data_IF_187648884848
#
_entry.id   IF_187648884848
#
_cell.length_a   1.000
_cell.length_b   1.000
_cell.length_c   1.000
_cell.angle_alpha   90.00
_cell.angle_beta   90.00
_cell.angle_gamma   90.00
#
_symmetry.space_group_name_H-M   'P 1'
#
loop_
_entity.id
_entity.type
_entity.pdbx_description
1 polymer ?
#
# COMPACT_ATOMS: atom_id res chain seq x y z
N UNK A 1 -20.01 6.97 -7.38
CA UNK A 1 -19.21 5.75 -7.47
C UNK A 1 -18.55 6.82 -8.74
N UNK A 2 -17.13 6.31 -8.48
CA UNK A 2 -15.96 6.60 -9.80
C UNK A 2 -16.25 5.74 -10.97
N UNK A 3 -15.08 6.58 -11.56
CA UNK A 3 -14.74 5.98 -12.90
C UNK A 3 -13.81 5.15 -13.39
N UNK A 4 -13.94 3.35 -13.77
CA UNK A 4 -13.10 2.56 -13.74
C UNK A 4 -12.73 1.97 -15.06
N UNK A 5 -13.20 2.90 -16.40
CA UNK A 5 -12.87 3.07 -17.28
C UNK A 5 -11.19 2.55 -17.66
N UNK A 6 -10.31 3.12 -16.92
CA UNK A 6 -9.23 3.31 -16.94
C UNK A 6 -8.65 2.02 -16.64
N UNK A 7 -9.15 1.37 -15.68
CA UNK A 7 -8.51 -0.26 -15.30
C UNK A 7 -8.32 -1.36 -16.46
N UNK A 8 -8.79 -1.06 -17.73
CA UNK A 8 -8.29 -1.36 -18.79
C UNK A 8 -6.85 -1.42 -19.41
N UNK A 9 -6.68 -0.38 -19.58
CA UNK A 9 -5.61 0.43 -19.81
C UNK A 9 -4.62 0.34 -18.76
N UNK A 10 -4.61 0.02 -17.82
CA UNK A 10 -3.78 -0.43 -16.68
C UNK A 10 -3.03 -1.74 -16.33
N UNK A 11 -3.93 -2.63 -17.77
CA UNK A 11 -3.20 -4.16 -17.48
C UNK A 11 -1.68 -4.15 -17.74
N UNK A 12 -1.20 -4.76 -16.69
CA UNK A 12 0.16 -4.96 -16.98
C UNK A 12 1.06 -3.90 -16.07
N UNK A 13 0.40 -2.69 -15.97
CA UNK A 13 0.99 -1.54 -14.98
C UNK A 13 0.91 -1.83 -13.37
N UNK A 14 1.18 -0.79 -12.77
CA UNK A 14 1.28 -0.67 -11.41
C UNK A 14 0.30 0.39 -10.83
N UNK A 15 -0.76 0.43 -9.96
CA UNK A 15 -1.41 0.99 -9.91
C UNK A 15 -1.95 1.48 -7.90
N UNK A 16 -1.32 2.79 -7.92
CA UNK A 16 -1.53 3.02 -6.25
C UNK A 16 -2.68 3.04 -6.15
N UNK A 17 -3.61 2.19 -4.91
CA UNK A 17 -4.90 2.38 -4.28
C UNK A 17 -4.36 2.68 -3.11
N UNK A 18 -5.76 3.63 -2.69
CA UNK A 18 -5.94 3.24 -1.09
C UNK A 18 -6.57 2.21 -0.58
N UNK A 19 -6.49 1.18 0.56
CA UNK A 19 -6.52 0.28 1.04
C UNK A 19 -8.26 0.12 0.71
N UNK A 20 -8.47 1.42 1.37
CA UNK A 20 -10.57 1.37 1.21
C UNK A 20 -11.27 1.48 -0.24
N UNK A 21 -10.19 1.48 -1.02
CA UNK A 21 -11.11 1.47 -3.03
C UNK A 21 -11.11 0.11 -3.20
N UNK A 22 -10.21 -0.76 -2.39
CA UNK A 22 -9.73 -2.01 -2.97
C UNK A 22 -11.23 -2.96 -3.49
N UNK A 23 -12.04 -2.48 -2.36
CA UNK A 23 -13.62 -3.03 -2.74
C UNK A 23 -14.62 -2.65 -3.32
N UNK A 24 -14.01 -1.84 -4.32
CA UNK A 24 -14.75 -0.95 -5.46
C UNK A 24 -14.37 -1.86 -6.64
N UNK A 25 -13.21 -2.45 -6.47
CA UNK A 25 -12.32 -2.80 -8.06
C UNK A 25 -13.56 -3.93 -8.70
N UNK A 26 -13.29 -3.95 -9.92
CA UNK A 26 -14.71 -5.45 -10.49
C UNK A 26 -14.06 -6.26 -10.21
N UNK A 27 -14.60 -7.66 -10.28
CA UNK A 27 -14.34 -8.79 -10.23
C UNK A 27 -13.94 -9.57 -11.40
N UNK A 28 -14.16 -8.79 -12.62
CA UNK A 28 -14.02 -9.49 -13.76
C UNK A 28 -12.24 -9.56 -13.86
N UNK A 29 -11.26 -8.61 -13.61
CA UNK A 29 -9.86 -9.19 -13.55
C UNK A 29 -9.52 -9.35 -12.23
N UNK A 30 -8.31 -10.13 -12.61
CA UNK A 30 -7.58 -11.16 -11.87
C UNK A 30 -6.44 -9.71 -11.40
N UNK A 31 -6.37 -9.80 -10.11
CA UNK A 31 -5.07 -8.85 -9.36
C UNK A 31 -4.05 -9.24 -8.42
N UNK A 32 -3.15 -9.05 -8.42
CA UNK A 32 -2.16 -8.99 -7.95
C UNK A 32 -1.88 -7.63 -7.03
N UNK A 33 -1.86 -8.12 -5.71
CA UNK A 33 -2.26 -6.73 -4.40
C UNK A 33 -1.35 -7.03 -3.63
N UNK A 34 0.26 -6.37 -4.05
CA UNK A 34 0.94 -5.82 -2.46
C UNK A 34 0.72 -4.57 -1.99
N UNK A 35 0.43 -5.23 -0.34
CA UNK A 35 -0.11 -4.57 0.53
C UNK A 35 0.63 -4.45 1.36
N UNK A 36 1.24 -2.99 1.69
CA UNK A 36 2.40 -2.31 2.19
C UNK A 36 1.84 -2.19 3.42
N UNK A 37 2.94 -2.82 4.96
CA UNK A 37 2.46 -2.45 6.23
C UNK A 37 3.79 -1.56 7.00
N UNK A 38 3.22 -0.40 7.08
CA UNK A 38 3.91 0.72 7.71
C UNK A 38 3.53 0.63 8.53
N UNK A 39 4.81 1.22 10.31
CA UNK A 39 4.42 1.64 11.34
C UNK A 39 3.60 2.80 11.70
N UNK A 40 2.75 2.81 12.39
CA UNK A 40 1.36 3.77 12.55
C UNK A 40 1.87 5.07 12.70
N UNK A 41 2.53 5.33 13.37
CA UNK A 41 3.25 6.73 13.85
C UNK A 41 3.80 7.56 12.60
N UNK A 42 3.91 6.89 11.14
CA UNK A 42 4.61 7.59 10.40
C UNK A 42 3.63 7.43 9.28
N UNK A 43 2.71 6.43 9.58
CA UNK A 43 1.38 6.48 8.68
C UNK A 43 0.49 7.63 9.27
N UNK A 44 0.47 8.12 10.42
CA UNK A 44 -0.40 9.51 11.19
C UNK A 44 1.12 10.60 10.82
N UNK A 45 1.73 10.73 10.90
CA UNK A 45 2.93 11.52 10.19
C UNK A 45 2.22 11.88 8.90
N UNK A 46 2.37 11.62 7.75
CA UNK A 46 2.28 11.15 7.06
C UNK A 46 0.60 11.58 5.89
N UNK A 47 -0.29 11.74 7.25
CA UNK A 47 -1.77 11.67 6.44
C UNK A 47 -1.87 13.43 7.57
N UNK A 48 -1.18 13.76 8.67
CA UNK A 48 -0.94 15.17 9.05
C UNK A 48 -0.73 15.51 7.96
N UNK A 49 0.50 15.63 7.42
CA UNK A 49 1.35 16.71 6.40
C UNK A 49 0.51 16.52 4.98
N UNK A 50 -0.13 15.34 4.72
CA UNK A 50 -1.12 15.42 3.63
C UNK A 50 -2.29 16.58 3.90
N UNK A 51 -2.89 16.52 4.46
CA UNK A 51 -4.14 17.23 5.30
C UNK A 51 -3.56 18.74 4.92
N UNK A 52 -2.39 18.90 5.71
CA UNK A 52 -1.78 20.78 5.66
C UNK A 52 -1.49 20.75 4.16
N UNK A 53 -0.89 20.28 3.51
CA UNK A 53 -0.73 20.25 2.04
C UNK A 53 -2.05 20.59 1.16
N UNK A 54 -3.40 20.51 1.87
CA UNK A 54 -4.25 20.55 1.14
C UNK A 54 -5.23 21.61 1.93
N UNK A 55 -4.70 22.16 2.86
CA UNK A 55 -5.45 23.24 3.88
C UNK A 55 -6.56 22.68 4.32
N UNK A 56 -6.66 21.29 4.78
CA UNK A 56 -7.34 20.81 5.74
C UNK A 56 -6.66 21.06 7.05
N UNK A 57 -7.81 21.93 8.34
CA UNK A 57 -7.29 21.85 9.48
C UNK A 57 -8.01 20.35 10.28
N UNK A 58 -6.87 19.93 10.80
CA UNK A 58 -7.14 18.92 11.49
C UNK A 58 -8.28 19.17 12.20
N UNK A 59 -9.22 17.91 12.12
CA UNK A 59 -10.74 17.98 12.97
C UNK A 59 -10.82 17.98 14.60
N UNK A 60 -9.90 17.76 14.96
CA UNK A 60 -9.54 17.60 16.99
C UNK A 60 -9.42 16.20 17.06
N UNK A 61 -9.40 15.19 16.21
CA UNK A 61 -9.21 13.91 16.68
C UNK A 61 -7.77 13.49 17.17
N UNK A 62 -7.45 12.96 18.33
CA UNK A 62 -6.18 12.33 18.78
C UNK A 62 -5.61 11.49 17.85
N UNK A 63 -4.37 11.28 18.15
CA UNK A 63 -3.19 10.88 17.36
C UNK A 63 -3.76 8.87 17.47
N UNK A 64 -4.03 8.88 18.81
CA UNK A 64 -4.21 7.59 19.20
C UNK A 64 -5.97 7.07 18.74
N UNK A 65 -6.61 8.23 18.90
CA UNK A 65 -8.16 7.66 17.75
C UNK A 65 -7.58 7.16 16.23
N UNK A 66 -7.15 7.78 15.53
CA UNK A 66 -6.87 7.88 14.08
C UNK A 66 -5.91 6.93 14.12
N UNK A 67 -4.97 6.54 14.69
CA UNK A 67 -4.58 4.83 14.87
C UNK A 67 -5.19 4.01 15.11
N UNK A 68 -6.44 3.82 16.10
CA UNK A 68 -7.47 2.92 16.51
C UNK A 68 -8.18 2.81 15.13
N UNK A 69 -8.72 3.84 14.76
CA UNK A 69 -9.76 3.70 13.27
C UNK A 69 -8.65 3.24 12.13
N UNK A 70 -7.54 3.39 11.89
CA UNK A 70 -6.70 2.94 10.80
C UNK A 70 -6.35 1.46 10.89
N UNK A 71 -6.88 1.06 12.28
CA UNK A 71 -6.09 -0.31 12.61
C UNK A 71 -7.15 -1.44 12.38
N UNK A 72 -8.43 -0.91 13.07
CA UNK A 72 -9.42 -1.35 12.61
C UNK A 72 -10.30 -1.62 11.19
N UNK A 73 -9.69 -0.39 9.90
CA UNK A 73 -10.27 -0.67 8.72
C UNK A 73 -8.86 -1.54 7.89
N UNK A 74 -7.68 -1.43 8.32
CA UNK A 74 -6.39 -2.50 7.97
C UNK A 74 -7.15 -3.81 7.74
N UNK A 75 -7.39 -4.39 9.39
CA UNK A 75 -7.95 -5.47 9.90
C UNK A 75 -9.28 -5.48 9.01
N UNK A 76 -9.97 -5.19 8.76
CA UNK A 76 -11.27 -5.56 8.06
C UNK A 76 -11.03 -5.43 6.28
N UNK A 77 -10.30 -4.32 5.96
CA UNK A 77 -9.52 -4.61 4.41
C UNK A 77 -8.78 -6.31 4.46
N UNK A 78 -7.81 -6.60 4.87
CA UNK A 78 -7.19 -7.87 5.01
C UNK A 78 -8.48 -9.25 5.22
N UNK A 79 -9.03 -9.08 5.99
CA UNK A 79 -10.22 -9.95 6.33
C UNK A 79 -11.04 -10.30 4.91
N UNK A 80 -11.67 -8.97 4.22
CA UNK A 80 -12.04 -8.96 3.23
C UNK A 80 -11.45 -9.52 2.12
N UNK A 81 -10.11 -9.18 1.58
CA UNK A 81 -9.39 -9.62 1.11
C UNK A 81 -8.77 -11.07 0.29
N UNK A 82 -8.75 -11.46 1.82
CA UNK A 82 -8.70 -13.36 2.13
C UNK A 82 -9.81 -14.01 1.38
N UNK A 83 -11.03 -13.01 1.11
CA UNK A 83 -12.45 -13.84 0.53
C UNK A 83 -12.39 -13.62 -0.43
N UNK A 84 -11.59 -13.18 -1.50
CA UNK A 84 -11.94 -12.68 -2.68
C UNK A 84 -10.98 -13.47 -3.75
N UNK A 85 -11.00 -14.46 -4.33
CA UNK A 85 -10.67 -15.68 -5.20
C UNK A 85 -9.65 -14.90 -6.29
N UNK A 86 -10.71 -14.00 -7.10
CA UNK A 86 -9.73 -13.31 -8.12
C UNK A 86 -8.44 -12.35 -7.39
N UNK A 87 -8.37 -12.17 -6.27
CA UNK A 87 -7.05 -11.41 -5.77
C UNK A 87 -6.14 -12.06 -5.26
N UNK A 88 -4.74 -12.49 -5.63
CA UNK A 88 -3.61 -12.72 -4.97
C UNK A 88 -2.78 -11.70 -4.24
N UNK A 89 -2.55 -11.87 -2.68
CA UNK A 89 -2.24 -10.80 -2.24
C UNK A 89 -0.46 -10.85 -1.35
N UNK A 90 0.39 -10.00 -1.68
CA UNK A 90 1.62 -10.29 -0.91
C UNK A 90 1.66 -9.29 0.40
N UNK A 91 1.96 -9.46 1.37
CA UNK A 91 2.37 -8.51 2.48
C UNK A 91 4.08 -7.78 2.13
N UNK A 92 3.89 -6.65 2.35
CA UNK A 92 5.29 -6.46 2.58
C UNK A 92 5.59 -5.49 3.94
N UNK A 93 6.10 -5.27 4.87
CA UNK A 93 6.85 -5.16 5.74
C UNK A 93 7.76 -3.71 4.93
N UNK A 94 7.21 -2.73 4.76
CA UNK A 94 7.71 -1.71 4.90
C UNK A 94 9.49 -1.25 5.44
N UNK A 95 8.89 -1.27 6.88
CA UNK A 95 10.12 -0.65 7.63
C UNK A 95 11.39 -1.64 7.61
N UNK A 96 11.14 -2.70 7.46
CA UNK A 96 11.87 -3.44 7.12
C UNK A 96 12.36 -4.27 5.93
N UNK A 97 11.54 -3.92 4.40
CA UNK A 97 12.22 -3.38 3.01
C UNK A 97 13.40 -2.73 3.44
N UNK A 98 13.65 -1.31 3.76
CA UNK A 98 14.43 -0.75 4.10
C UNK A 98 15.82 -0.76 4.74
N UNK A 99 15.61 -1.74 5.42
CA UNK A 99 16.97 -2.14 6.31
C UNK A 99 17.73 -3.22 5.28
N UNK A 100 16.78 -3.87 5.19
CA UNK A 100 16.78 -5.53 3.92
C UNK A 100 16.24 -5.88 3.01
N UNK A 101 16.11 -5.25 1.65
CA UNK A 101 15.33 -5.16 0.68
C UNK A 101 15.49 -6.43 -0.03
N UNK A 102 16.72 -7.21 -0.03
CA UNK A 102 16.38 -7.92 -0.56
C UNK A 102 16.12 -9.22 -0.45
N UNK A 103 15.57 -9.64 0.36
CA UNK A 103 14.56 -10.96 0.70
C UNK A 103 13.06 -10.08 -0.19
N UNK A 104 12.54 -8.95 0.07
CA UNK A 104 11.74 -8.69 -0.03
C UNK A 104 11.20 -8.69 -1.94
N UNK A 105 12.65 -8.02 -2.39
CA UNK A 105 12.55 -7.48 -3.85
C UNK A 105 12.47 -8.98 -4.14
N UNK A 106 13.39 -10.26 -4.17
CA UNK A 106 12.88 -11.92 -4.44
C UNK A 106 11.38 -12.25 -4.16
N UNK A 107 11.05 -11.72 -3.54
CA UNK A 107 9.45 -11.92 -3.05
C UNK A 107 8.79 -11.39 -4.12
N UNK A 108 9.15 -9.92 -3.94
CA UNK A 108 7.96 -9.50 -5.09
C UNK A 108 8.32 -9.86 -6.27
N UNK A 109 9.34 -10.19 -6.63
CA UNK A 109 9.67 -10.82 -8.23
C UNK A 109 8.65 -11.91 -8.44
N UNK A 110 9.26 -13.02 -7.58
CA UNK A 110 8.52 -14.32 -7.37
C UNK A 110 6.85 -14.21 -7.47
N UNK A 111 6.28 -13.49 -6.76
CA UNK A 111 5.04 -12.92 -6.90
C UNK A 111 4.08 -12.63 -7.99
N UNK A 112 5.08 -11.43 -8.79
CA UNK A 112 5.24 -11.09 -10.63
C UNK A 112 5.18 -12.13 -10.83
N UNK A 113 6.26 -13.52 -11.07
CA UNK A 113 5.69 -14.13 -12.02
C UNK A 113 7.54 -14.00 -13.02
N UNK A 114 8.45 -12.95 -12.01
CA UNK A 114 9.75 -13.38 -12.60
C UNK A 114 9.75 -12.70 -13.57
N UNK A 115 8.96 -11.43 -13.72
CA UNK A 115 9.20 -11.04 -14.17
C UNK A 115 10.12 -8.91 -14.31
N UNK A 116 10.74 -8.92 -12.90
CA UNK A 116 11.78 -7.67 -13.03
C UNK A 116 12.45 -7.96 -12.82
N UNK A 117 13.68 -6.94 -12.90
CA UNK A 117 15.46 -6.97 -12.99
C UNK A 117 15.50 -6.56 -11.36
N UNK A 118 15.88 -7.11 -10.37
CA UNK A 118 16.18 -7.23 -9.26
C UNK A 118 17.06 -6.43 -8.87
N UNK A 119 18.71 -6.46 -10.05
CA UNK A 119 19.75 -5.73 -9.56
C UNK A 119 19.05 -3.93 -9.48
N UNK A 120 18.45 -3.85 -10.67
CA UNK A 120 17.72 -2.47 -11.03
C UNK A 120 16.39 -1.98 -9.68
N UNK A 121 15.78 -3.16 -9.33
CA UNK A 121 15.04 -3.18 -7.88
C UNK A 121 15.41 -2.62 -7.31
N UNK A 122 17.07 -3.33 -6.60
CA UNK A 122 17.53 -2.59 -5.21
C UNK A 122 18.39 -1.59 -5.35
N UNK A 123 18.85 -1.05 -6.73
CA UNK A 123 19.13 0.49 -6.82
C UNK A 123 18.49 1.23 -6.67
N UNK A 124 17.33 0.91 -6.29
CA UNK A 124 16.40 1.85 -6.61
C UNK A 124 15.86 2.05 -4.95
N UNK A 125 16.44 1.37 -4.19
CA UNK A 125 15.48 1.22 -2.59
C UNK A 125 16.82 2.22 -2.04
N UNK A 126 16.03 3.36 -1.78
CA UNK A 126 17.03 4.64 -1.13
C UNK A 126 16.79 4.90 0.26
N UNK A 127 17.31 4.22 1.34
CA UNK A 127 17.10 4.66 2.83
C UNK A 127 16.58 6.21 3.04
N UNK A 128 17.20 6.93 2.37
CA UNK A 128 17.02 8.93 2.66
C UNK A 128 15.28 9.29 2.15
N UNK A 129 14.92 8.45 1.19
CA UNK A 129 13.66 8.47 0.62
C UNK A 129 12.33 8.63 2.17
N UNK A 130 13.12 7.53 2.84
CA UNK A 130 12.29 7.53 4.26
C UNK A 130 12.74 8.61 4.79
N UNK A 131 11.74 9.93 4.81
CA UNK A 131 11.43 11.30 5.33
C UNK A 131 10.72 11.42 6.27
N UNK A 132 9.63 10.49 6.35
CA UNK A 132 8.52 10.83 7.53
C UNK A 132 9.04 9.95 9.08
N UNK A 133 9.56 9.62 9.84
CA UNK A 133 10.17 9.02 10.73
C UNK A 133 9.76 9.37 11.75
N UNK A 134 8.72 10.42 11.99
CA UNK A 134 8.15 10.99 13.32
C UNK A 134 6.91 11.75 12.84
#
# INVERSE_FOLDING_TARGET
>A
KGDLEWLEEAQGKVVKIISELLKYLPSKYEYRVIFIHRKMEEILASHKKMLENRGISDDGISDEEIARLFNMHLKKVEDWLRTQPNMSVLNVDYNHLLVNPQPYIEEINRFLGYKLDIERMAEVVDPNLYRNRK
#
